data_IF_372250115692
#
_entry.id   IF_372250115692
#
_cell.length_a   1.000
_cell.length_b   1.000
_cell.length_c   1.000
_cell.angle_alpha   90.00
_cell.angle_beta   90.00
_cell.angle_gamma   90.00
#
_symmetry.space_group_name_H-M   'P 1'
#
loop_
_entity.id
_entity.type
_entity.pdbx_description
1 polymer ?
#
# COMPACT_ATOMS: atom_id res chain seq x y z
N UNK A 1 28.71 -48.94 -12.33
CA UNK A 1 28.26 -48.10 -11.16
C UNK A 1 26.78 -47.47 -11.21
N UNK A 2 25.99 -48.60 -11.17
CA UNK A 2 24.76 -47.91 -11.02
C UNK A 2 24.26 -47.53 -10.59
N UNK A 3 23.98 -46.12 -10.61
CA UNK A 3 22.68 -44.89 -9.75
C UNK A 3 21.24 -45.14 -10.12
N UNK A 4 20.81 -45.94 -9.05
CA UNK A 4 19.59 -46.45 -9.05
C UNK A 4 19.09 -44.65 -8.48
N UNK A 5 18.77 -44.30 -9.54
CA UNK A 5 17.64 -43.14 -9.41
C UNK A 5 16.26 -43.46 -8.91
N UNK A 6 16.46 -43.68 -7.06
CA UNK A 6 15.54 -43.47 -6.43
C UNK A 6 14.08 -42.87 -7.30
N UNK A 7 12.97 -43.37 -7.55
CA UNK A 7 11.81 -43.06 -7.84
C UNK A 7 10.66 -42.44 -7.58
N UNK A 8 11.52 -40.93 -7.05
CA UNK A 8 11.07 -40.13 -5.86
C UNK A 8 10.73 -39.37 -7.15
N UNK A 9 9.18 -38.96 -6.68
CA UNK A 9 8.23 -38.14 -7.34
C UNK A 9 8.73 -36.68 -7.40
N UNK A 10 8.92 -36.25 -8.71
CA UNK A 10 9.28 -34.78 -8.77
C UNK A 10 8.76 -33.58 -8.05
N UNK A 11 9.36 -33.34 -6.76
CA UNK A 11 8.10 -32.13 -6.08
C UNK A 11 8.25 -30.88 -6.81
N UNK A 12 7.49 -30.78 -7.40
CA UNK A 12 7.29 -29.18 -8.04
C UNK A 12 6.83 -27.89 -6.99
N UNK A 13 7.45 -26.94 -7.16
CA UNK A 13 7.06 -26.03 -5.68
C UNK A 13 5.91 -25.35 -6.39
N UNK A 14 5.12 -25.46 -5.05
CA UNK A 14 3.87 -24.94 -5.43
C UNK A 14 3.34 -23.48 -4.87
N UNK A 15 3.19 -22.41 -5.37
CA UNK A 15 2.51 -21.35 -5.45
C UNK A 15 1.77 -21.53 -4.38
N UNK A 16 1.12 -20.60 -3.48
CA UNK A 16 0.46 -20.08 -2.46
C UNK A 16 -0.74 -19.25 -3.12
N UNK A 17 -1.84 -19.86 -3.27
CA UNK A 17 -2.90 -19.25 -4.09
C UNK A 17 -3.53 -18.29 -4.06
N UNK A 18 -3.70 -18.04 -2.34
CA UNK A 18 -4.40 -17.50 -1.37
C UNK A 18 -3.51 -16.52 -1.23
N UNK A 19 -2.16 -16.14 -1.06
CA UNK A 19 -1.55 -14.92 -1.34
C UNK A 19 -1.33 -14.32 -2.56
N UNK A 20 -1.13 -15.20 -3.92
CA UNK A 20 -1.42 -14.44 -4.99
C UNK A 20 -2.36 -13.24 -5.00
N UNK A 21 -3.65 -14.16 -4.90
CA UNK A 21 -4.98 -13.79 -4.63
C UNK A 21 -4.59 -12.64 -4.24
N UNK A 22 -4.74 -12.96 -2.84
CA UNK A 22 -4.66 -11.55 -1.82
C UNK A 22 -3.79 -10.52 -2.32
N UNK A 23 -2.67 -11.04 -2.27
CA UNK A 23 -1.23 -9.41 -2.93
C UNK A 23 -2.00 -8.64 -4.33
N UNK A 24 -1.98 -10.02 -5.43
CA UNK A 24 -3.14 -8.81 -6.61
C UNK A 24 -4.31 -8.43 -6.00
N UNK A 25 -5.10 -8.63 -5.76
CA UNK A 25 -6.28 -7.29 -5.09
C UNK A 25 -5.57 -6.49 -4.21
N UNK A 26 -4.56 -6.76 -3.45
CA UNK A 26 -4.00 -5.79 -2.36
C UNK A 26 -3.40 -4.50 -3.39
N UNK A 27 -2.54 -5.29 -4.16
CA UNK A 27 -1.54 -4.20 -5.32
C UNK A 27 -2.68 -3.04 -6.04
N UNK A 28 -3.83 -3.98 -6.42
CA UNK A 28 -4.95 -2.91 -7.47
C UNK A 28 -5.62 -2.19 -6.62
N UNK A 29 -5.55 -2.81 -4.85
CA UNK A 29 -6.83 -1.41 -4.42
C UNK A 29 -5.77 -0.18 -3.88
N UNK A 30 -4.52 -0.83 -3.41
CA UNK A 30 -3.77 0.31 -3.20
C UNK A 30 -3.23 1.30 -3.76
N UNK A 31 -2.98 0.69 -5.21
CA UNK A 31 -2.41 2.15 -6.30
C UNK A 31 -3.70 2.77 -7.00
N UNK A 32 -5.17 2.24 -6.69
CA UNK A 32 -6.26 3.34 -6.85
C UNK A 32 -6.22 4.14 -5.40
N UNK A 33 -5.94 3.66 -4.03
CA UNK A 33 -6.01 4.42 -2.97
C UNK A 33 -4.95 5.51 -3.00
N UNK A 34 -3.99 5.33 -3.63
CA UNK A 34 -2.38 5.95 -4.06
C UNK A 34 -2.75 6.72 -5.37
N UNK A 35 -4.12 7.05 -5.60
CA UNK A 35 -4.76 7.11 -7.55
C UNK A 35 -4.09 8.69 -7.44
N UNK A 36 -4.69 9.85 -6.16
CA UNK A 36 -4.03 11.30 -5.96
C UNK A 36 -2.64 11.40 -5.19
N UNK A 37 -1.60 10.43 -5.30
CA UNK A 37 -0.22 10.32 -4.45
C UNK A 37 0.14 12.04 -5.28
N UNK A 38 0.89 12.38 -3.99
CA UNK A 38 1.07 14.31 -4.15
C UNK A 38 2.43 13.81 -4.95
N UNK A 39 3.34 12.99 -5.52
CA UNK A 39 4.16 12.65 -5.95
C UNK A 39 3.68 12.21 -7.26
N UNK A 40 4.15 12.97 -8.53
CA UNK A 40 3.51 12.77 -9.51
C UNK A 40 4.67 11.43 -9.78
N UNK A 41 5.82 11.18 -10.18
CA UNK A 41 6.37 10.46 -10.46
C UNK A 41 5.95 8.65 -9.67
N UNK A 42 5.74 9.02 -8.41
CA UNK A 42 5.34 7.82 -7.97
C UNK A 42 3.56 7.12 -8.42
N UNK A 43 2.69 8.28 -8.59
CA UNK A 43 1.87 7.87 -9.53
C UNK A 43 1.56 7.50 -11.11
N UNK A 44 3.30 7.25 -11.27
CA UNK A 44 3.26 7.24 -12.50
C UNK A 44 4.04 5.51 -12.16
N UNK A 45 4.99 5.47 -11.21
CA UNK A 45 5.10 4.28 -10.96
C UNK A 45 3.91 2.91 -10.58
N UNK A 46 2.72 3.53 -9.86
CA UNK A 46 2.19 2.94 -9.40
C UNK A 46 1.01 2.38 -10.74
N UNK A 47 1.12 3.18 -11.67
CA UNK A 47 0.56 2.84 -13.53
C UNK A 47 1.18 1.44 -13.33
N UNK A 48 2.57 1.89 -13.89
CA UNK A 48 3.78 0.47 -14.28
C UNK A 48 3.28 -0.51 -13.66
N UNK A 49 3.62 -0.44 -11.87
CA UNK A 49 2.97 -1.86 -11.28
C UNK A 49 1.46 -2.49 -11.54
N UNK A 50 0.74 -1.88 -11.33
CA UNK A 50 -0.91 -2.73 -12.01
C UNK A 50 -0.46 -2.98 -13.66
N UNK A 51 0.11 -2.18 -14.55
CA UNK A 51 0.39 -2.47 -15.47
C UNK A 51 1.37 -3.96 -16.03
N UNK A 52 2.24 -4.18 -15.11
CA UNK A 52 3.12 -5.10 -14.75
C UNK A 52 2.73 -6.47 -14.28
N UNK A 53 2.24 -6.32 -12.97
CA UNK A 53 1.02 -7.30 -12.64
C UNK A 53 0.47 -7.68 -13.31
N UNK A 54 -0.67 -6.90 -14.22
CA UNK A 54 -1.26 -7.54 -15.20
C UNK A 54 -0.84 -8.37 -16.00
N UNK A 55 0.65 -7.95 -16.89
CA UNK A 55 1.13 -8.31 -17.57
C UNK A 55 2.16 -9.94 -17.29
N UNK A 56 2.58 -10.23 -15.82
CA UNK A 56 2.51 -11.38 -15.23
C UNK A 56 1.42 -12.34 -15.23
N UNK A 57 0.64 -11.68 -14.66
CA UNK A 57 -1.08 -12.29 -14.48
C UNK A 57 -1.33 -13.15 -15.87
N UNK A 58 -1.41 -12.44 -16.89
CA UNK A 58 -1.62 -13.06 -18.28
C UNK A 58 -0.64 -14.24 -18.73
N UNK A 59 0.76 -13.96 -18.62
CA UNK A 59 2.08 -14.89 -18.59
C UNK A 59 1.66 -15.82 -18.29
N UNK A 60 0.97 -15.49 -16.53
CA UNK A 60 1.60 -16.99 -15.85
C UNK A 60 -0.13 -17.86 -16.50
N UNK A 61 -0.93 -17.18 -16.87
CA UNK A 61 -2.40 -18.18 -16.92
C UNK A 61 -1.90 -18.01 -18.62
N UNK A 62 -1.43 -17.89 -19.27
CA UNK A 62 -1.11 -18.52 -20.72
C UNK A 62 0.02 -20.09 -20.41
N UNK A 63 0.95 -19.49 -19.35
CA UNK A 63 1.34 -21.07 -18.80
C UNK A 63 0.19 -21.85 -18.42
N UNK A 64 0.12 -22.16 -17.67
CA UNK A 64 -1.58 -22.91 -16.96
C UNK A 64 -2.41 -23.07 -18.08
N UNK A 65 -2.31 -22.67 -19.51
CA UNK A 65 -3.63 -23.18 -20.23
C UNK A 65 -2.73 -23.56 -20.97
N UNK A 66 -1.79 -23.31 -21.76
CA UNK A 66 -1.10 -23.92 -22.78
C UNK A 66 -0.16 -24.96 -23.22
N UNK A 67 0.91 -24.92 -21.96
CA UNK A 67 1.74 -26.09 -21.70
C UNK A 67 1.04 -27.11 -21.74
N UNK A 68 0.15 -27.24 -21.02
CA UNK A 68 -0.44 -28.61 -21.24
C UNK A 68 -0.99 -29.43 -22.47
N UNK A 69 -1.52 -28.50 -23.71
CA UNK A 69 -1.83 -28.72 -24.84
C UNK A 69 -0.50 -28.91 -25.68
N UNK A 70 0.70 -28.46 -25.45
CA UNK A 70 1.99 -28.69 -26.48
C UNK A 70 2.66 -29.55 -25.57
N UNK A 71 3.20 -29.80 -24.08
CA UNK A 71 4.19 -30.46 -23.79
C UNK A 71 3.20 -31.82 -23.07
N UNK A 72 3.14 -32.81 -24.21
CA UNK A 72 2.61 -34.04 -23.93
C UNK A 72 3.28 -35.25 -25.03
N UNK A 73 3.11 -36.30 -25.01
CA UNK A 73 3.88 -37.52 -25.66
C UNK A 73 2.68 -38.03 -26.81
N UNK A 74 1.68 -37.50 -26.77
CA UNK A 74 0.53 -37.95 -27.54
C UNK A 74 1.20 -37.88 -29.16
N UNK A 75 1.59 -37.50 -29.76
CA UNK A 75 2.08 -37.24 -31.32
C UNK A 75 3.16 -37.88 -30.86
N UNK A 76 3.80 -38.71 -30.17
CA UNK A 76 5.26 -39.60 -30.43
C UNK A 76 4.69 -40.91 -29.76
N UNK A 77 3.70 -41.26 -29.43
CA UNK A 77 3.15 -42.93 -29.31
C UNK A 77 2.72 -43.59 -30.39
N UNK A 78 2.28 -43.11 -31.55
CA UNK A 78 2.11 -43.53 -32.67
C UNK A 78 3.67 -44.13 -33.43
N UNK A 79 4.64 -43.16 -33.26
CA UNK A 79 6.15 -43.72 -33.54
C UNK A 79 6.57 -44.89 -32.68
N UNK A 80 6.37 -44.57 -31.56
CA UNK A 80 7.11 -45.48 -30.11
C UNK A 80 6.52 -46.81 -30.56
N UNK A 81 4.94 -47.58 -30.83
CA UNK A 81 4.18 -48.38 -31.19
C UNK A 81 4.73 -48.75 -33.30
N UNK A 82 5.05 -48.13 -33.78
CA UNK A 82 5.54 -48.48 -35.21
C UNK A 82 7.09 -48.75 -35.00
N UNK A 83 7.91 -48.13 -34.33
CA UNK A 83 9.34 -48.94 -33.93
C UNK A 83 9.31 -50.37 -33.16
N UNK A 84 8.15 -50.88 -32.20
CA UNK A 84 7.65 -51.78 -31.60
C UNK A 84 7.48 -53.04 -32.10
N UNK A 85 6.96 -52.53 -33.23
CA UNK A 85 6.33 -53.59 -34.54
C UNK A 85 7.64 -54.12 -35.53
N UNK A 86 8.11 -53.02 -36.19
CA UNK A 86 9.11 -53.32 -37.03
C UNK A 86 10.30 -54.02 -36.64
N UNK A 87 10.93 -53.86 -35.14
CA UNK A 87 11.81 -54.46 -34.78
C UNK A 87 11.02 -55.94 -34.70
N UNK A 88 10.02 -56.52 -34.46
CA UNK A 88 9.49 -58.11 -34.82
C UNK A 88 9.52 -58.39 -36.59
N UNK A 89 10.08 -57.87 -37.36
CA UNK A 89 10.00 -57.93 -38.86
C UNK A 89 10.96 -58.52 -39.32
N UNK A 90 10.54 -59.83 -40.23
CA UNK A 90 12.44 -60.82 -40.56
C UNK A 90 12.88 -59.77 -41.87
N UNK A 91 12.66 -58.63 -42.39
CA UNK A 91 13.51 -57.84 -43.16
C UNK A 91 14.05 -56.90 -42.85
N UNK A 92 15.44 -56.91 -41.96
CA UNK A 92 16.40 -56.39 -41.33
C UNK A 92 16.53 -54.52 -41.99
N UNK A 93 16.51 -54.59 -42.90
CA UNK A 93 17.17 -53.92 -43.82
C UNK A 93 16.01 -52.81 -43.86
N UNK A 94 14.86 -53.33 -44.39
CA UNK A 94 13.28 -52.21 -44.37
C UNK A 94 13.39 -51.61 -42.97
N UNK A 95 13.41 -52.87 -42.02
CA UNK A 95 12.75 -52.28 -41.18
C UNK A 95 13.58 -51.39 -40.16
N UNK A 96 15.46 -51.31 -40.25
CA UNK A 96 16.07 -50.43 -39.73
C UNK A 96 15.92 -49.19 -40.54
N UNK A 97 15.54 -48.85 -41.75
CA UNK A 97 15.53 -47.82 -42.06
C UNK A 97 14.34 -46.76 -41.79
N UNK A 98 13.66 -47.64 -41.70
CA UNK A 98 11.91 -46.76 -40.99
C UNK A 98 12.34 -46.57 -39.85
N UNK A 99 12.57 -47.53 -38.69
CA UNK A 99 13.13 -47.54 -37.03
C UNK A 99 13.97 -45.98 -37.21
N UNK A 100 14.78 -45.84 -38.08
CA UNK A 100 15.52 -44.83 -38.13
C UNK A 100 15.05 -43.56 -38.26
N UNK A 101 14.00 -43.60 -38.97
CA UNK A 101 13.27 -42.14 -39.83
C UNK A 101 12.29 -41.83 -38.58
N UNK A 102 11.22 -42.79 -38.10
CA UNK A 102 10.96 -42.83 -36.18
C UNK A 102 11.23 -42.21 -35.61
N UNK A 103 12.61 -42.55 -35.06
CA UNK A 103 13.38 -41.92 -34.09
C UNK A 103 13.90 -41.00 -34.57
N UNK A 104 14.25 -40.10 -35.56
CA UNK A 104 14.31 -38.75 -36.35
C UNK A 104 13.02 -37.94 -35.57
N UNK A 105 12.07 -38.33 -36.49
CA UNK A 105 10.83 -37.80 -36.00
C UNK A 105 10.39 -37.47 -34.15
N UNK A 106 10.71 -38.70 -33.47
CA UNK A 106 10.63 -38.50 -32.48
C UNK A 106 11.53 -37.34 -31.45
N UNK A 107 12.78 -37.75 -31.92
CA UNK A 107 13.90 -36.82 -31.58
C UNK A 107 13.03 -35.15 -31.77
N UNK A 108 12.89 -35.20 -32.88
CA UNK A 108 12.27 -33.54 -33.51
C UNK A 108 11.22 -33.06 -32.56
N UNK A 109 9.96 -34.00 -32.42
CA UNK A 109 9.22 -33.99 -31.15
C UNK A 109 9.90 -33.65 -30.45
N UNK A 110 10.44 -34.00 -29.25
CA UNK A 110 11.04 -33.72 -28.31
C UNK A 110 11.51 -32.14 -27.94
N UNK A 111 12.62 -32.05 -29.26
CA UNK A 111 13.51 -30.72 -29.18
C UNK A 111 12.30 -29.80 -29.31
N UNK A 112 11.09 -29.91 -30.07
CA UNK A 112 9.86 -28.67 -30.46
C UNK A 112 9.56 -28.79 -29.31
N UNK A 113 9.09 -29.23 -28.53
CA UNK A 113 8.22 -29.37 -26.51
C UNK A 113 9.48 -29.07 -25.89
N UNK A 114 10.27 -29.51 -25.72
CA UNK A 114 11.36 -28.51 -24.95
C UNK A 114 11.49 -27.14 -25.38
N UNK A 115 11.86 -26.82 -26.37
CA UNK A 115 11.95 -25.37 -26.75
C UNK A 115 10.97 -24.54 -26.81
N UNK A 116 9.52 -25.08 -27.23
CA UNK A 116 8.31 -24.55 -26.31
C UNK A 116 7.97 -23.95 -25.37
N UNK A 117 8.54 -25.46 -23.98
CA UNK A 117 8.39 -25.48 -22.40
C UNK A 117 9.20 -24.13 -22.37
N UNK A 118 10.61 -23.81 -22.83
CA UNK A 118 11.21 -23.26 -22.70
C UNK A 118 11.44 -21.69 -23.16
N UNK A 119 11.05 -21.71 -24.06
CA UNK A 119 10.14 -20.43 -24.39
C UNK A 119 9.20 -19.52 -22.87
N UNK A 120 8.36 -20.48 -22.90
CA UNK A 120 6.74 -20.28 -22.33
C UNK A 120 7.82 -19.68 -20.55
N UNK A 121 8.71 -20.59 -19.86
CA UNK A 121 9.44 -20.15 -19.18
C UNK A 121 9.86 -18.97 -19.29
N UNK A 122 10.71 -18.90 -20.32
CA UNK A 122 11.56 -17.21 -20.40
C UNK A 122 10.72 -15.95 -20.88
N UNK A 123 9.21 -15.92 -20.97
CA UNK A 123 8.70 -15.04 -21.13
C UNK A 123 7.65 -14.78 -19.94
N UNK A 124 7.89 -15.58 -18.53
CA UNK A 124 7.38 -15.59 -17.60
C UNK A 124 8.19 -15.02 -16.84
N UNK A 125 9.79 -15.42 -16.84
CA UNK A 125 10.68 -14.79 -16.29
C UNK A 125 10.98 -13.37 -16.77
N UNK A 126 11.00 -13.05 -17.68
CA UNK A 126 11.18 -11.52 -18.14
C UNK A 126 9.99 -10.27 -17.46
N UNK A 127 8.40 -11.25 -17.67
CA UNK A 127 7.55 -10.23 -16.82
C UNK A 127 7.83 -10.38 -15.29
N UNK A 128 8.07 -11.21 -14.39
CA UNK A 128 8.92 -11.20 -13.21
C UNK A 128 9.82 -10.27 -13.26
N UNK A 129 11.48 -10.08 -14.19
CA UNK A 129 12.19 -9.05 -14.26
C UNK A 129 11.31 -7.69 -14.15
N UNK A 130 10.50 -7.85 -15.02
CA UNK A 130 10.18 -6.15 -15.36
C UNK A 130 9.40 -5.85 -14.07
N UNK A 131 8.50 -6.65 -13.69
CA UNK A 131 7.90 -6.59 -12.50
C UNK A 131 8.65 -5.95 -11.16
N UNK A 132 10.19 -7.37 -10.76
CA UNK A 132 10.82 -6.51 -9.86
C UNK A 132 11.78 -5.26 -10.58
N UNK A 133 11.66 -4.49 -11.69
CA UNK A 133 12.11 -3.48 -11.54
C UNK A 133 11.57 -2.06 -11.42
N UNK A 134 10.09 -2.57 -11.00
CA UNK A 134 9.19 -1.56 -10.58
C UNK A 134 9.41 -0.86 -9.40
N UNK A 135 10.36 0.45 -8.54
CA UNK A 135 10.69 0.78 -7.64
C UNK A 135 9.83 1.72 -7.29
N UNK A 136 8.71 0.87 -6.09
CA UNK A 136 8.23 2.03 -4.84
C UNK A 136 8.36 2.39 -3.92
N UNK A 137 9.63 2.51 -3.30
CA UNK A 137 10.02 2.63 -2.42
C UNK A 137 10.75 3.84 -2.65
N UNK A 138 11.09 4.14 -3.87
CA UNK A 138 12.24 5.17 -4.29
C UNK A 138 12.00 6.20 -2.83
N UNK A 139 10.87 6.60 -2.71
CA UNK A 139 10.39 8.23 -1.76
C UNK A 139 11.22 7.71 -0.41
N UNK A 140 11.49 6.95 0.40
CA UNK A 140 11.08 6.27 1.72
C UNK A 140 12.43 7.40 2.81
N UNK A 141 13.14 8.11 1.87
CA UNK A 141 13.99 8.78 2.16
C UNK A 141 13.32 10.40 2.49
N UNK A 142 11.81 10.14 2.19
CA UNK A 142 11.42 11.41 2.43
C UNK A 142 10.48 11.79 3.44
N UNK A 143 10.47 10.16 3.99
CA UNK A 143 9.72 10.61 5.75
C UNK A 143 10.60 10.67 6.60
N UNK A 144 11.54 11.25 6.72
CA UNK A 144 12.21 11.61 8.07
C UNK A 144 12.04 13.38 8.20
N UNK A 145 12.23 13.95 6.82
CA UNK A 145 11.72 15.38 6.30
C UNK A 145 10.39 15.42 6.97
N UNK A 146 9.52 14.84 6.41
CA UNK A 146 7.64 14.96 6.84
C UNK A 146 7.75 14.75 8.55
N UNK A 147 8.08 14.08 9.08
CA UNK A 147 8.22 13.41 10.32
C UNK A 147 8.42 14.89 11.06
N UNK A 148 9.53 15.65 10.38
CA UNK A 148 9.72 16.43 11.58
C UNK A 148 8.84 17.66 11.16
N UNK A 149 8.77 17.66 9.85
CA UNK A 149 7.78 18.72 9.69
C UNK A 149 6.18 18.46 10.30
N UNK A 150 5.83 17.50 10.25
CA UNK A 150 4.55 17.41 11.20
C UNK A 150 5.04 17.39 12.60
N UNK A 151 5.44 17.07 13.08
CA UNK A 151 6.10 17.23 14.62
C UNK A 151 6.00 18.93 15.05
N UNK A 152 6.74 19.40 13.77
CA UNK A 152 6.94 21.18 13.81
C UNK A 152 5.76 21.89 14.40
N UNK A 153 4.59 21.23 13.21
CA UNK A 153 3.34 21.66 12.84
C UNK A 153 2.15 21.63 13.96
N UNK A 154 2.25 19.98 14.65
CA UNK A 154 1.90 19.59 15.76
C UNK A 154 1.89 20.75 17.37
N UNK A 155 3.65 20.94 17.22
CA UNK A 155 4.16 21.85 18.62
C UNK A 155 2.90 23.08 18.32
N UNK A 156 2.80 24.13 17.23
CA UNK A 156 2.32 25.29 16.98
C UNK A 156 0.87 24.68 16.98
N UNK A 157 0.67 24.04 16.15
CA UNK A 157 -0.58 24.39 16.74
C UNK A 157 -1.86 23.48 18.31
N UNK A 158 -0.21 23.44 18.88
CA UNK A 158 -0.52 23.12 20.32
C UNK A 158 -0.48 24.49 21.36
N UNK A 159 0.92 25.18 21.04
CA UNK A 159 0.87 26.60 21.45
C UNK A 159 -0.39 27.50 20.81
N UNK A 160 -0.99 27.50 19.64
CA UNK A 160 -1.81 28.39 19.40
C UNK A 160 -3.25 27.96 19.57
N UNK A 161 -4.05 26.60 20.07
CA UNK A 161 -4.73 26.16 21.11
C UNK A 161 -4.75 26.99 22.14
N UNK A 162 -3.59 26.70 22.85
CA UNK A 162 -3.46 27.07 24.64
C UNK A 162 -3.51 28.68 24.33
N UNK A 163 -3.15 29.19 23.77
CA UNK A 163 -3.58 30.85 23.13
C UNK A 163 -4.66 30.68 23.37
N UNK A 164 -5.28 30.18 22.72
CA UNK A 164 -6.95 30.34 22.09
C UNK A 164 -7.81 30.05 23.55
N UNK A 165 -7.61 28.94 24.44
CA UNK A 165 -8.09 29.06 25.64
C UNK A 165 -8.02 30.16 26.41
N UNK A 166 -6.38 30.32 27.07
CA UNK A 166 -5.97 31.75 27.61
C UNK A 166 -7.08 33.13 26.98
N UNK A 167 -7.26 33.02 25.75
CA UNK A 167 -8.00 34.37 25.21
C UNK A 167 -9.40 33.86 25.39
N UNK A 168 -10.00 32.97 24.93
CA UNK A 168 -11.25 32.67 25.45
C UNK A 168 -11.45 32.60 27.09
N UNK A 169 -11.00 32.70 27.85
CA UNK A 169 -10.79 32.73 28.99
C UNK A 169 -11.09 34.41 29.56
N UNK A 170 -9.70 34.88 29.36
CA UNK A 170 -10.10 36.69 29.21
C UNK A 170 -11.38 37.07 28.59
N UNK A 171 -11.67 36.67 27.98
CA UNK A 171 -13.25 37.06 27.12
C UNK A 171 -14.16 36.56 28.04
N UNK A 172 -14.54 35.61 28.55
CA UNK A 172 -15.69 35.57 29.49
C UNK A 172 -15.38 36.32 30.74
N UNK A 173 -14.22 36.28 31.62
CA UNK A 173 -14.04 37.79 32.57
C UNK A 173 -14.58 39.07 32.24
N UNK A 174 -14.09 39.50 30.95
CA UNK A 174 -14.42 40.70 30.35
C UNK A 174 -15.95 40.98 29.89
N UNK A 175 -16.57 40.18 29.24
CA UNK A 175 -18.39 39.88 29.06
C UNK A 175 -18.76 39.56 30.61
N UNK A 176 -18.48 39.23 31.17
CA UNK A 176 -19.30 39.13 32.41
C UNK A 176 -19.36 39.82 33.43
N UNK A 177 -18.23 40.77 33.44
CA UNK A 177 -18.12 42.20 34.11
C UNK A 177 -19.13 43.33 33.58
N UNK A 178 -19.03 43.06 31.87
CA UNK A 178 -19.78 44.10 31.33
C UNK A 178 -21.48 43.74 31.33
N UNK A 179 -22.08 42.64 31.50
CA UNK A 179 -23.05 42.07 31.79
C UNK A 179 -23.81 42.67 32.65
N UNK A 180 -22.80 42.08 33.83
CA UNK A 180 -22.85 42.92 35.59
C UNK A 180 -22.96 44.34 35.45
N UNK A 181 -22.51 44.91 35.28
CA UNK A 181 -22.47 46.64 34.95
C UNK A 181 -23.72 46.72 34.15
N UNK A 182 -23.65 46.26 33.01
CA UNK A 182 -25.02 46.49 31.96
C UNK A 182 -26.60 46.51 33.10
N UNK A 183 -25.96 45.05 34.19
CA UNK A 183 -27.72 45.11 34.69
C UNK A 183 -27.81 46.32 35.87
N UNK A 184 -27.10 47.22 36.24
CA UNK A 184 -26.78 48.35 37.14
C UNK A 184 -27.55 49.35 36.16
N UNK A 185 -27.34 49.24 34.65
CA UNK A 185 -27.55 50.71 34.38
C UNK A 185 -28.98 51.37 34.00
N UNK A 186 -29.69 50.60 35.42
CA UNK A 186 -31.02 51.86 35.33
C UNK A 186 -30.74 53.48 36.54
N UNK A 187 -28.79 53.66 36.58
CA UNK A 187 -28.76 54.57 37.44
C UNK A 187 -27.91 55.39 35.78
N UNK A 188 -28.22 56.18 34.82
CA UNK A 188 -27.37 56.37 34.05
C UNK A 188 -25.99 57.28 34.49
N UNK A 189 -24.91 56.86 33.76
CA UNK A 189 -23.63 57.29 34.04
C UNK A 189 -22.52 57.06 35.15
N UNK A 190 -22.29 56.15 35.33
CA UNK A 190 -21.07 55.68 36.23
C UNK A 190 -20.13 56.41 36.04
N UNK A 191 -19.47 57.71 35.71
CA UNK A 191 -18.48 58.12 34.90
C UNK A 191 -16.87 57.95 35.99
N UNK A 192 -16.98 57.72 36.90
CA UNK A 192 -15.85 56.70 37.37
C UNK A 192 -16.43 55.30 38.22
N UNK A 193 -15.92 53.82 38.09
CA UNK A 193 -16.61 52.38 38.05
C UNK A 193 -16.29 52.23 39.70
N UNK A 194 -15.05 52.68 39.73
CA UNK A 194 -14.52 52.71 41.16
C UNK A 194 -15.24 53.40 42.30
N UNK A 195 -15.28 54.56 42.02
CA UNK A 195 -16.03 55.93 43.13
C UNK A 195 -17.61 55.52 43.22
N UNK A 196 -17.67 54.73 42.09
CA UNK A 196 -19.40 54.30 42.02
C UNK A 196 -19.64 53.36 42.94
N UNK A 197 -18.27 52.63 43.15
CA UNK A 197 -18.94 50.87 43.83
C UNK A 197 -18.14 50.97 45.24
N UNK A 198 -17.54 52.37 45.77
CA UNK A 198 -17.38 52.97 47.04
C UNK A 198 -18.74 53.14 47.98
N UNK A 199 -19.33 53.83 47.13
CA UNK A 199 -20.81 54.78 47.20
C UNK A 199 -21.70 53.65 47.51
N UNK A 200 -21.76 52.52 46.39
CA UNK A 200 -22.67 51.87 46.28
C UNK A 200 -22.53 50.21 47.39
N UNK A 201 -21.52 50.36 47.76
CA UNK A 201 -21.01 49.56 49.00
C UNK A 201 -21.57 50.00 50.19
N UNK A 202 -21.30 51.52 50.22
CA UNK A 202 -21.96 52.19 51.56
C UNK A 202 -23.76 52.22 52.03
N UNK A 203 -24.25 51.82 50.49
CA UNK A 203 -25.69 51.80 50.52
C UNK A 203 -26.54 50.59 50.88
N UNK A 204 -25.64 49.60 50.04
CA UNK A 204 -25.93 48.49 50.23
C UNK A 204 -25.24 47.10 49.86
N UNK A 205 -24.39 47.00 51.24
CA UNK A 205 -23.37 46.55 51.87
C UNK A 205 -23.60 44.67 51.27
N UNK A 206 -24.89 44.30 51.27
CA UNK A 206 -24.71 43.05 50.95
C UNK A 206 -25.43 42.22 49.89
N UNK A 207 -25.48 43.49 48.95
CA UNK A 207 -25.78 43.18 47.39
C UNK A 207 -24.76 42.04 46.59
N UNK A 208 -25.04 40.94 45.93
CA UNK A 208 -23.83 40.11 45.85
C UNK A 208 -22.87 40.55 44.13
N UNK A 209 -23.91 41.61 43.96
CA UNK A 209 -23.52 42.39 42.06
C UNK A 209 -22.14 43.12 42.50
N UNK A 210 -22.10 43.90 43.46
CA UNK A 210 -21.08 44.82 43.83
C UNK A 210 -20.06 43.61 44.62
N UNK A 211 -20.22 42.80 44.71
CA UNK A 211 -18.95 41.48 44.90
C UNK A 211 -18.08 41.15 43.64
N UNK A 212 -19.51 40.82 43.00
CA UNK A 212 -18.98 40.71 41.91
C UNK A 212 -18.63 41.24 40.92
N UNK A 213 -18.45 42.49 40.58
CA UNK A 213 -17.86 43.39 40.12
C UNK A 213 -16.90 44.41 40.24
N UNK A 214 -16.87 44.20 41.82
CA UNK A 214 -15.30 44.21 42.70
C UNK A 214 -13.82 43.40 41.81
N UNK A 215 -14.53 41.84 41.50
CA UNK A 215 -13.68 40.72 41.14
C UNK A 215 -13.51 40.82 40.26
N UNK A 216 -14.56 41.06 39.24
CA UNK A 216 -14.60 41.27 37.55
C UNK A 216 -13.20 42.77 37.41
N UNK A 217 -13.61 43.77 38.06
CA UNK A 217 -12.73 44.83 38.05
C UNK A 217 -11.16 44.18 38.15
N UNK A 218 -10.98 43.79 39.00
CA UNK A 218 -9.32 43.11 39.30
C UNK A 218 -9.13 42.31 38.57
N UNK A 219 -9.66 41.53 38.19
CA UNK A 219 -9.76 40.49 36.40
C UNK A 219 -9.35 41.49 35.45
N UNK A 220 -9.90 42.64 35.07
CA UNK A 220 -10.10 42.93 33.84
C UNK A 220 -8.22 44.25 33.99
N UNK A 221 -8.24 44.67 35.10
CA UNK A 221 -7.01 45.50 35.45
C UNK A 221 -5.80 44.83 35.73
N UNK A 222 -6.06 43.64 35.91
CA UNK A 222 -4.46 42.86 35.58
C UNK A 222 -4.71 42.10 34.47
N UNK A 223 -5.63 42.04 33.39
CA UNK A 223 -5.50 41.91 31.87
C UNK A 223 -5.02 43.01 31.19
N UNK A 224 -5.36 44.21 31.48
CA UNK A 224 -5.13 45.88 30.97
C UNK A 224 -3.12 45.99 31.67
N UNK A 225 -3.28 45.10 32.77
CA UNK A 225 -1.96 45.57 33.29
C UNK A 225 -1.97 46.81 33.94
N UNK A 226 -2.96 47.70 34.94
CA UNK A 226 -3.57 48.77 34.65
C UNK A 226 -2.93 48.66 36.52
N UNK A 227 -1.76 49.40 37.01
CA UNK A 227 -1.52 49.16 38.28
C UNK A 227 -2.32 50.18 39.41
N UNK A 228 -2.68 50.95 38.86
CA UNK A 228 -3.58 51.81 39.35
C UNK A 228 -4.29 52.99 39.07
N UNK A 229 -4.73 52.82 37.68
CA UNK A 229 -6.08 53.19 36.74
C UNK A 229 -7.59 52.75 37.18
N UNK A 230 -8.04 53.85 37.08
CA UNK A 230 -10.04 53.57 36.97
C UNK A 230 -10.05 53.13 35.74
N UNK A 231 -10.74 51.50 35.93
CA UNK A 231 -11.35 51.13 34.38
C UNK A 231 -12.64 51.64 34.59
N UNK A 232 -12.65 52.26 33.56
CA UNK A 232 -13.98 52.91 32.74
C UNK A 232 -14.84 52.04 31.86
N UNK A 233 -16.02 52.19 31.80
CA UNK A 233 -17.26 51.14 30.69
C UNK A 233 -16.12 51.57 29.10
N UNK A 234 -16.00 52.65 28.67
CA UNK A 234 -15.27 52.72 27.61
C UNK A 234 -14.20 51.50 26.78
N UNK A 235 -13.34 51.30 28.48
CA UNK A 235 -12.09 50.79 28.33
C UNK A 235 -12.70 49.07 28.48
N UNK A 236 -13.66 48.85 28.96
CA UNK A 236 -14.40 47.41 28.71
C UNK A 236 -14.61 47.17 27.35
N UNK A 237 -15.58 48.13 26.64
CA UNK A 237 -15.90 47.84 25.76
C UNK A 237 -14.52 47.58 24.40
N UNK A 238 -13.42 49.06 24.34
CA UNK A 238 -12.62 48.60 23.98
C UNK A 238 -11.84 47.50 23.97
N UNK A 239 -11.59 46.80 25.18
CA UNK A 239 -10.77 45.35 25.47
C UNK A 239 -11.44 44.56 25.22
N UNK A 240 -12.84 44.24 25.23
CA UNK A 240 -13.80 43.50 24.12
C UNK A 240 -13.56 43.22 22.43
N UNK A 241 -13.89 44.65 22.25
CA UNK A 241 -13.73 44.70 20.96
C UNK A 241 -12.02 44.25 20.58
N UNK A 242 -11.43 44.45 21.39
CA UNK A 242 -9.72 44.10 20.94
C UNK A 242 -9.71 42.28 21.23
N UNK A 243 -9.90 42.19 22.51
CA UNK A 243 -10.35 40.71 22.25
C UNK A 243 -10.95 39.67 21.73
N UNK A 244 -11.61 40.60 21.23
CA UNK A 244 -12.80 39.90 19.93
C UNK A 244 -11.91 39.30 18.49
N UNK A 245 -11.56 41.01 18.02
CA UNK A 245 -10.02 40.70 16.90
C UNK A 245 -9.19 39.63 17.40
N UNK A 246 -8.71 39.77 18.16
CA UNK A 246 -7.71 38.79 18.48
C UNK A 246 -8.06 37.40 18.28
N UNK A 247 -9.20 36.73 18.42
CA UNK A 247 -9.94 35.52 18.85
C UNK A 247 -10.02 35.48 17.23
N UNK A 248 -10.50 36.19 16.53
CA UNK A 248 -10.78 36.10 15.25
C UNK A 248 -9.29 35.59 14.73
N UNK A 249 -8.76 36.28 14.87
CA UNK A 249 -7.11 36.17 14.21
C UNK A 249 -6.41 34.78 14.88
N UNK A 250 -6.64 34.45 15.85
CA UNK A 250 -6.25 33.04 16.68
C UNK A 250 -6.68 31.79 16.25
N UNK A 251 -8.68 32.28 15.96
CA UNK A 251 -9.36 31.20 15.38
C UNK A 251 -8.83 30.92 13.94
N UNK A 252 -8.39 31.82 13.03
CA UNK A 252 -7.78 31.48 11.70
C UNK A 252 -6.34 30.72 12.05
N UNK A 253 -5.49 31.33 12.73
CA UNK A 253 -3.72 30.67 13.27
C UNK A 253 -4.54 29.25 13.13
N UNK A 254 -5.70 29.05 13.88
CA UNK A 254 -5.51 27.13 14.69
C UNK A 254 -5.97 26.82 13.31
N UNK A 255 -7.14 27.19 12.71
CA UNK A 255 -7.50 26.83 11.22
C UNK A 255 -6.32 26.68 10.47
N UNK A 256 -5.41 27.78 10.31
CA UNK A 256 -4.27 27.47 8.95
C UNK A 256 -3.50 26.01 9.55
N UNK A 257 -2.96 26.54 10.68
CA UNK A 257 -2.00 25.10 11.37
C UNK A 257 -2.78 23.73 11.03
N UNK A 258 -3.59 23.70 11.58
CA UNK A 258 -4.09 22.26 11.20
C UNK A 258 -4.91 22.12 10.19
N UNK A 259 -5.29 23.01 9.06
CA UNK A 259 -5.04 22.31 8.09
C UNK A 259 -3.96 22.45 7.09
N UNK A 260 -2.57 23.01 7.57
CA UNK A 260 -0.93 22.80 7.02
C UNK A 260 -0.91 21.01 7.81
N UNK A 261 -1.08 20.87 8.90
CA UNK A 261 -0.89 19.64 9.16
C UNK A 261 -1.70 18.31 9.08
N UNK A 262 -2.82 18.55 8.21
CA UNK A 262 -3.57 17.62 7.92
C UNK A 262 -2.72 17.19 6.45
N UNK A 263 -2.08 18.63 5.64
CA UNK A 263 -2.31 18.42 4.41
C UNK A 263 -0.79 17.08 4.87
N UNK A 264 0.41 17.63 5.64
CA UNK A 264 1.47 16.53 5.66
C UNK A 264 1.27 15.76 6.24
N UNK A 265 0.74 15.49 6.98
CA UNK A 265 0.05 14.26 7.45
C UNK A 265 -0.40 13.58 6.45
N UNK A 266 -1.26 13.50 5.68
CA UNK A 266 -1.70 12.98 4.47
C UNK A 266 -0.76 12.37 3.28
N UNK A 267 0.34 13.44 3.46
CA UNK A 267 1.35 13.27 2.27
C UNK A 267 2.25 12.16 3.02
N UNK A 268 2.42 12.05 4.43
CA UNK A 268 2.93 10.91 5.34
C UNK A 268 2.45 9.82 5.11
N UNK A 269 1.08 9.65 5.47
CA UNK A 269 0.31 8.78 5.11
C UNK A 269 0.52 8.06 3.59
N UNK A 270 0.37 8.52 2.68
CA UNK A 270 0.55 7.98 1.41
C UNK A 270 1.72 7.61 0.80
N UNK A 271 3.05 8.12 1.63
CA UNK A 271 4.40 7.42 1.45
C UNK A 271 4.18 6.07 2.43
N UNK A 272 3.51 5.59 3.62
CA UNK A 272 3.31 4.99 4.08
C UNK A 272 2.56 3.19 3.66
N UNK A 273 1.86 3.97 2.87
CA UNK A 273 1.13 3.55 1.57
C UNK A 273 1.92 2.76 0.94
N UNK A 274 2.78 3.99 0.32
CA UNK A 274 3.86 2.69 -0.64
C UNK A 274 4.47 1.90 -0.08
N UNK A 275 5.07 1.91 1.16
CA UNK A 275 5.96 0.62 1.67
C UNK A 275 4.99 -0.47 1.94
N UNK A 276 3.86 -0.72 2.10
CA UNK A 276 2.81 -1.80 1.73
C UNK A 276 2.64 -2.37 0.49
N UNK A 277 2.67 -1.15 -0.44
CA UNK A 277 2.74 -1.84 -2.31
C UNK A 277 4.20 -2.63 -1.91
N UNK A 278 5.17 -2.33 -1.67
CA UNK A 278 6.11 -2.83 -1.84
C UNK A 278 6.29 -4.31 -0.94
N UNK A 279 5.72 -4.51 -0.04
CA UNK A 279 5.49 -5.79 0.47
C UNK A 279 4.73 -6.82 -0.69
N UNK A 280 3.20 -6.17 -0.39
CA UNK A 280 2.52 -7.13 -1.47
C UNK A 280 3.22 -7.59 -2.85
N UNK A 281 4.24 -6.53 -3.27
CA UNK A 281 4.54 -7.24 -5.07
C UNK A 281 5.42 -7.91 -4.29
N UNK A 282 6.56 -8.06 -3.48
CA UNK A 282 7.26 -9.15 -3.16
C UNK A 282 6.46 -10.52 -3.05
N UNK A 283 5.80 -10.26 -1.99
CA UNK A 283 4.99 -11.53 -2.02
C UNK A 283 4.18 -11.95 -3.62
N UNK A 284 3.37 -11.25 -3.77
CA UNK A 284 3.16 -11.85 -5.21
C UNK A 284 4.45 -12.12 -6.20
N UNK A 285 5.57 -11.13 -6.19
CA UNK A 285 6.75 -12.34 -6.89
C UNK A 285 6.96 -13.38 -6.53
N UNK A 286 7.35 -13.59 -5.25
CA UNK A 286 7.70 -14.48 -4.82
C UNK A 286 7.03 -16.10 -5.20
N UNK A 287 5.67 -15.73 -5.11
CA UNK A 287 4.73 -16.87 -5.14
C UNK A 287 4.61 -17.41 -6.48
N UNK A 288 4.38 -16.32 -7.83
CA UNK A 288 4.87 -16.78 -9.19
C UNK A 288 5.83 -17.28 -9.54
N UNK A 289 6.87 -16.63 -8.80
CA UNK A 289 8.24 -17.21 -8.77
C UNK A 289 8.39 -18.76 -8.60
N UNK A 290 7.30 -19.29 -8.01
CA UNK A 290 7.42 -20.80 -7.48
C UNK A 290 7.03 -21.48 -9.03
N UNK A 291 5.98 -21.01 -9.90
CA UNK A 291 5.35 -21.10 -11.07
C UNK A 291 6.63 -21.23 -12.52
N UNK A 292 7.75 -20.47 -12.33
CA UNK A 292 8.50 -20.11 -13.26
C UNK A 292 9.25 -21.37 -12.51
N UNK A 293 10.06 -21.53 -11.33
CA UNK A 293 10.72 -22.59 -10.96
C UNK A 293 10.22 -23.94 -11.00
N UNK A 294 9.16 -24.09 -11.10
CA UNK A 294 8.35 -25.67 -11.95
C UNK A 294 9.03 -25.86 -13.37
N UNK A 295 8.82 -24.69 -13.70
CA UNK A 295 8.87 -24.96 -15.39
C UNK A 295 10.20 -25.36 -15.45
N UNK A 296 11.28 -24.57 -15.11
CA UNK A 296 12.36 -24.94 -15.20
C UNK A 296 13.06 -25.88 -14.30
N UNK A 297 12.38 -26.34 -13.72
CA UNK A 297 13.21 -27.82 -12.98
C UNK A 297 12.49 -28.81 -14.16
N UNK A 298 11.33 -29.29 -14.53
CA UNK A 298 10.57 -29.65 -15.43
C UNK A 298 11.92 -29.91 -16.66
N UNK A 299 12.08 -28.47 -17.38
CA UNK A 299 13.13 -28.06 -18.44
C UNK A 299 14.66 -29.11 -18.32
N UNK A 300 15.18 -28.97 -16.99
CA UNK A 300 16.32 -29.41 -17.01
C UNK A 300 15.90 -30.71 -16.42
N UNK A 301 15.23 -31.37 -16.45
CA UNK A 301 14.83 -32.95 -16.46
C UNK A 301 13.85 -33.70 -17.05
N UNK A 302 13.39 -32.79 -18.16
CA UNK A 302 12.63 -33.77 -19.42
C UNK A 302 13.54 -34.50 -19.68
N UNK A 303 14.86 -34.29 -20.32
CA UNK A 303 15.63 -35.31 -21.04
C UNK A 303 16.48 -36.19 -20.72
N UNK A 304 16.93 -37.44 -21.37
CA UNK A 304 17.27 -38.28 -21.15
C UNK A 304 18.92 -38.26 -21.86
N UNK A 305 19.62 -38.25 -21.82
CA UNK A 305 21.25 -38.71 -22.55
C UNK A 305 20.46 -39.40 -24.00
N UNK A 306 21.01 -39.07 -25.36
CA UNK A 306 20.90 -40.07 -26.65
C UNK A 306 21.58 -40.81 -26.48
N UNK A 307 21.98 -41.68 -25.63
CA UNK A 307 23.12 -43.25 -25.21
C UNK A 307 21.83 -44.12 -24.59
N UNK A 308 21.13 -43.24 -24.27
CA UNK A 308 19.75 -44.17 -23.76
C UNK A 308 18.68 -44.28 -24.71
N UNK A 309 18.14 -45.32 -24.48
CA UNK A 309 16.89 -46.24 -25.79
C UNK A 309 16.07 -45.07 -25.81
N UNK A 310 15.76 -44.86 -27.38
CA UNK A 310 14.49 -43.78 -27.51
C UNK A 310 13.18 -43.82 -26.56
N UNK A 311 12.50 -45.21 -26.60
CA UNK A 311 11.65 -45.68 -25.58
C UNK A 311 11.57 -44.86 -24.18
N UNK A 312 13.11 -45.50 -23.62
CA UNK A 312 12.85 -44.67 -22.62
C UNK A 312 13.20 -43.63 -22.45
N UNK A 313 13.74 -42.82 -23.02
CA UNK A 313 14.08 -41.21 -23.46
C UNK A 313 12.66 -40.36 -23.29
N UNK A 314 11.16 -41.56 -24.18
CA UNK A 314 10.07 -41.22 -24.16
C UNK A 314 9.22 -41.34 -23.25
N UNK A 315 9.68 -42.36 -22.25
CA UNK A 315 8.97 -42.71 -21.26
C UNK A 315 9.33 -41.82 -20.17
N UNK A 316 10.38 -41.63 -19.75
CA UNK A 316 11.10 -40.52 -19.08
C UNK A 316 10.62 -38.89 -19.32
N UNK A 317 10.90 -38.66 -20.55
CA UNK A 317 9.44 -36.88 -21.03
C UNK A 317 8.57 -37.47 -20.39
N UNK A 318 7.09 -38.62 -20.63
CA UNK A 318 5.88 -38.57 -20.45
C UNK A 318 5.64 -38.28 -19.14
N UNK A 319 6.51 -38.80 -18.45
CA UNK A 319 6.76 -38.92 -16.73
C UNK A 319 6.58 -37.22 -16.49
N UNK A 320 7.81 -36.28 -16.76
CA UNK A 320 8.05 -35.19 -16.61
C UNK A 320 6.67 -34.01 -17.06
N UNK A 321 6.29 -34.39 -17.99
CA UNK A 321 5.35 -33.90 -19.07
C UNK A 321 3.74 -34.24 -18.03
N UNK A 322 3.47 -35.24 -17.76
CA UNK A 322 2.38 -35.80 -16.69
C UNK A 322 2.32 -35.29 -15.55
N UNK A 323 3.42 -35.40 -14.93
CA UNK A 323 3.93 -34.72 -13.61
C UNK A 323 3.36 -32.83 -13.77
N UNK A 324 4.09 -32.09 -14.70
CA UNK A 324 4.00 -30.83 -14.90
C UNK A 324 2.53 -30.36 -15.29
N UNK A 325 1.83 -31.47 -16.12
CA UNK A 325 0.66 -30.96 -16.60
C UNK A 325 -0.75 -31.28 -15.26
N UNK A 326 -0.44 -32.22 -14.39
CA UNK A 326 -1.47 -32.23 -12.87
C UNK A 326 -1.27 -30.89 -12.72
N UNK A 327 0.44 -30.68 -12.71
CA UNK A 327 0.32 -29.57 -11.77
C UNK A 327 0.21 -28.24 -12.24
N UNK A 328 -0.08 -28.01 -13.27
CA UNK A 328 -0.38 -26.58 -13.72
C UNK A 328 -2.24 -26.98 -13.46
N UNK A 329 -2.90 -27.80 -14.12
CA UNK A 329 -4.30 -28.40 -13.79
C UNK A 329 -4.59 -28.04 -12.52
N UNK A 330 -3.98 -28.20 -11.53
CA UNK A 330 -4.41 -27.92 -10.42
C UNK A 330 -4.58 -26.44 -9.91
N UNK A 331 -3.41 -25.99 -10.31
CA UNK A 331 -3.08 -24.60 -10.17
C UNK A 331 -4.07 -23.83 -10.65
N UNK A 332 -4.63 -24.18 -12.76
CA UNK A 332 -5.82 -23.11 -13.16
C UNK A 332 -6.86 -23.74 -12.36
N UNK A 333 -7.11 -24.70 -11.77
CA UNK A 333 -8.39 -24.51 -10.71
C UNK A 333 -8.39 -23.73 -9.32
N UNK A 334 -7.51 -23.32 -9.05
CA UNK A 334 -7.57 -22.16 -8.33
C UNK A 334 -7.02 -20.61 -8.32
N UNK A 335 -6.67 -20.64 -10.11
CA UNK A 335 -6.68 -19.39 -10.46
C UNK A 335 -7.55 -18.88 -10.76
N UNK A 336 -8.60 -19.01 -10.90
CA UNK A 336 -10.61 -19.16 -11.24
C UNK A 336 -10.97 -18.84 -10.41
N UNK A 337 -10.35 -19.62 -8.84
CA UNK A 337 -11.47 -18.95 -7.62
C UNK A 337 -11.39 -18.10 -6.86
#
# INVERSE_FOLDING_TARGET
MNVHVLDTPVQLPKPDMEIVIGSRDKLKHQADELGDIYLPVMKETLRSLVNEVSNVDKEALDALTLVPHFFNDDEMLPFVDAIAKLRGEPDEAKSGAAIAEFSQEISILLDTRTASLARQAKVLDKALINLNAVQVNAVDHLTPALDQEVSTLQARLAIEKTRLEEMLTKEKVVNALIIDVESLSFFDKLKPLIASLETLADIDPKNPLIGSIKAGIAGVSNILDLLDAAVDYDHLITLRDTLQAQLLALQDAVGEARAALDVEVSKRDQISGLASVQVYKNDYVREIGKLHTALTQVLANCRLPASEGLEERVEHFSRQANALNTYLVDLRGSWRS
#
